data_IF_373467513201
#
_entry.id   IF_373467513201
#
_cell.length_a   1.000
_cell.length_b   1.000
_cell.length_c   1.000
_cell.angle_alpha   90.00
_cell.angle_beta   90.00
_cell.angle_gamma   90.00
#
_symmetry.space_group_name_H-M   'P 1'
#
loop_
_entity.id
_entity.type
_entity.pdbx_description
1 polymer ?
#
# COMPACT_ATOMS: atom_id res chain seq x y z
N UNK A 1 10.66 9.02 12.50
CA UNK A 1 9.97 7.71 11.33
C UNK A 1 8.92 9.06 10.52
N UNK A 2 8.77 8.40 9.24
CA UNK A 2 8.06 9.41 8.44
C UNK A 2 6.53 9.38 8.73
N UNK A 3 6.24 7.91 9.25
CA UNK A 3 4.65 8.21 9.29
C UNK A 3 3.65 8.79 10.00
N UNK A 4 4.56 9.27 10.98
CA UNK A 4 3.80 9.47 12.38
C UNK A 4 4.00 11.19 12.16
N UNK A 5 4.55 11.50 11.95
CA UNK A 5 4.61 12.77 11.73
C UNK A 5 3.71 13.47 10.92
N UNK A 6 3.25 12.20 10.01
CA UNK A 6 1.50 13.37 9.53
C UNK A 6 1.13 13.65 10.08
N UNK A 7 0.31 14.77 10.51
CA UNK A 7 -0.04 15.40 12.30
C UNK A 7 -2.00 15.39 11.45
N UNK A 8 -2.17 14.85 10.33
CA UNK A 8 -3.15 14.79 9.10
C UNK A 8 -3.79 13.47 9.89
N UNK A 9 -2.78 12.45 10.18
CA UNK A 9 -2.99 10.70 10.47
C UNK A 9 -3.47 11.14 11.63
N UNK A 10 -2.90 11.64 12.57
CA UNK A 10 -2.83 11.80 13.85
C UNK A 10 -4.06 12.77 14.31
N UNK A 11 -4.63 13.62 13.69
CA UNK A 11 -5.76 14.18 14.58
C UNK A 11 -7.00 14.04 13.84
N UNK A 12 -7.19 13.36 12.42
CA UNK A 12 -7.94 12.60 11.99
C UNK A 12 -9.41 12.41 12.39
N UNK A 13 -10.30 12.65 12.89
CA UNK A 13 -11.53 12.00 13.20
C UNK A 13 -11.98 11.37 12.47
N UNK A 14 -11.75 9.78 12.60
CA UNK A 14 -12.26 8.63 12.45
C UNK A 14 -13.90 8.82 12.12
N UNK A 15 -14.75 9.80 12.68
CA UNK A 15 -15.94 10.32 12.02
C UNK A 15 -16.24 10.75 10.95
N UNK A 16 -15.12 11.89 10.97
CA UNK A 16 -15.55 12.45 9.62
C UNK A 16 -14.95 11.56 8.21
N UNK A 17 -14.31 11.20 8.67
CA UNK A 17 -13.82 9.91 7.20
C UNK A 17 -15.06 8.92 6.78
N UNK A 18 -14.99 9.79 5.94
CA UNK A 18 -16.36 8.95 4.72
C UNK A 18 -15.73 7.83 4.10
N UNK A 19 -16.46 6.71 4.52
CA UNK A 19 -16.36 5.43 3.26
C UNK A 19 -15.65 5.94 1.88
N UNK A 20 -16.08 6.83 1.19
CA UNK A 20 -16.07 7.58 -0.67
C UNK A 20 -14.43 8.04 0.11
N UNK A 21 -13.99 8.28 1.06
CA UNK A 21 -12.49 9.08 1.05
C UNK A 21 -12.28 8.40 1.50
N UNK A 22 -11.65 7.28 2.30
CA UNK A 22 -11.09 6.07 2.28
C UNK A 22 -11.13 5.42 0.87
N UNK A 23 -11.64 5.12 0.15
CA UNK A 23 -11.87 4.61 -1.02
C UNK A 23 -10.54 5.28 -2.08
N UNK A 24 -10.76 6.45 -2.25
CA UNK A 24 -10.08 7.19 -2.83
C UNK A 24 -8.69 7.28 -2.47
N UNK A 25 -8.52 7.55 -1.27
CA UNK A 25 -7.40 7.67 -0.66
C UNK A 25 -6.32 6.72 -1.26
N UNK A 26 -7.11 4.97 -0.68
CA UNK A 26 -6.76 4.03 -1.07
C UNK A 26 -6.50 3.76 -2.45
N UNK A 27 -6.88 4.02 -3.47
CA UNK A 27 -6.70 4.46 -5.09
C UNK A 27 -5.60 5.08 -5.31
N UNK A 28 -5.45 6.36 -4.64
CA UNK A 28 -3.87 6.79 -4.77
C UNK A 28 -3.22 6.18 -4.03
N UNK A 29 -3.25 5.78 -3.25
CA UNK A 29 -1.76 5.36 -2.73
C UNK A 29 -1.60 4.47 -3.47
N UNK A 30 -2.39 3.31 -4.10
CA UNK A 30 -2.06 2.29 -4.94
C UNK A 30 -1.46 2.47 -6.53
N UNK A 31 -2.37 3.98 -6.97
CA UNK A 31 -1.74 4.49 -7.90
C UNK A 31 -0.06 4.79 -7.81
N UNK A 32 0.38 5.47 -6.43
CA UNK A 32 1.74 5.60 -6.25
C UNK A 32 2.80 4.84 -6.71
N UNK A 33 2.33 3.54 -6.22
CA UNK A 33 2.80 1.85 -6.21
C UNK A 33 2.61 1.51 -7.67
N UNK A 34 1.96 2.02 -8.97
CA UNK A 34 2.09 1.83 -9.86
C UNK A 34 2.88 2.85 -10.51
N UNK A 35 3.40 4.08 -10.31
CA UNK A 35 3.88 5.27 -10.68
C UNK A 35 5.68 4.60 -10.30
N UNK A 36 5.88 3.73 -9.33
CA UNK A 36 7.08 3.48 -8.67
C UNK A 36 7.58 2.06 -9.62
N UNK A 37 6.61 1.44 -10.03
CA UNK A 37 6.77 0.23 -11.07
C UNK A 37 7.37 0.56 -12.09
N UNK A 38 6.53 1.70 -12.79
CA UNK A 38 6.86 2.57 -13.89
C UNK A 38 8.26 3.12 -13.97
N UNK A 39 8.55 3.94 -13.19
CA UNK A 39 9.85 4.74 -13.19
C UNK A 39 11.08 3.62 -12.94
N UNK A 40 10.93 2.00 -12.90
CA UNK A 40 11.95 1.02 -12.78
C UNK A 40 11.57 0.13 -14.64
N UNK A 41 10.67 0.91 -15.40
CA UNK A 41 10.95 0.74 -16.50
C UNK A 41 10.22 -0.72 -16.45
N UNK A 42 9.69 -1.48 -15.49
CA UNK A 42 8.87 -3.01 -15.25
C UNK A 42 7.30 -3.00 -15.50
N UNK A 43 6.92 -4.28 -16.01
CA UNK A 43 5.48 -4.03 -16.61
C UNK A 43 4.86 -4.75 -15.62
N UNK A 44 3.68 -4.46 -15.61
CA UNK A 44 2.71 -5.60 -14.64
C UNK A 44 2.86 -6.91 -14.67
N UNK A 45 2.89 -7.58 -15.65
CA UNK A 45 3.15 -8.75 -15.80
C UNK A 45 4.73 -9.04 -15.45
N UNK A 46 5.34 -8.32 -15.60
CA UNK A 46 6.80 -8.95 -15.12
C UNK A 46 7.11 -8.95 -13.39
N UNK A 47 6.01 -8.17 -12.95
CA UNK A 47 6.05 -7.97 -11.88
C UNK A 47 5.23 -9.20 -11.21
N UNK A 48 4.60 -9.75 -11.95
CA UNK A 48 3.76 -10.90 -11.76
C UNK A 48 4.16 -12.26 -11.48
N UNK A 49 5.76 -12.02 -12.55
CA UNK A 49 6.27 -13.13 -12.59
C UNK A 49 7.26 -13.43 -11.69
N UNK A 50 7.90 -11.97 -11.68
CA UNK A 50 8.99 -12.35 -10.11
C UNK A 50 7.87 -12.41 -8.88
N UNK A 51 7.23 -12.28 -8.83
CA UNK A 51 6.34 -12.55 -7.05
C UNK A 51 5.44 -13.69 -7.08
N UNK A 52 5.18 -14.57 -8.69
CA UNK A 52 4.72 -15.24 -8.45
C UNK A 52 3.28 -15.52 -8.34
N UNK A 53 2.57 -14.59 -8.73
CA UNK A 53 0.94 -14.38 -8.85
C UNK A 53 0.59 -14.23 -10.46
N UNK A 54 -0.76 -13.62 -10.68
CA UNK A 54 -1.14 -13.19 -11.76
C UNK A 54 -1.48 -12.55 -12.36
N UNK A 55 -0.73 -11.33 -13.45
CA UNK A 55 -1.09 -9.72 -13.91
C UNK A 55 -2.27 -9.51 -13.63
N UNK A 56 -3.55 -10.04 -13.70
CA UNK A 56 -4.71 -9.33 -12.97
C UNK A 56 -4.26 -9.31 -11.85
N UNK A 57 -4.36 -9.97 -10.84
CA UNK A 57 -3.50 -9.84 -9.76
C UNK A 57 -2.65 -8.67 -9.43
N UNK A 58 -1.97 -7.97 -10.08
CA UNK A 58 -1.13 -7.05 -9.74
C UNK A 58 -1.89 -5.89 -9.94
N UNK A 59 -2.13 -5.92 -11.52
CA UNK A 59 -3.76 -4.98 -11.63
C UNK A 59 -4.66 -4.15 -10.45
N UNK A 60 -5.14 -5.34 -9.87
CA UNK A 60 -5.80 -5.06 -8.98
C UNK A 60 -5.04 -4.52 -7.48
N UNK A 61 -4.32 -4.80 -6.92
CA UNK A 61 -3.38 -4.35 -6.13
C UNK A 61 -2.88 -2.75 -6.71
N UNK A 62 -2.93 -2.41 -7.57
CA UNK A 62 -2.38 -1.42 -8.34
C UNK A 62 -3.94 -0.16 -8.31
N UNK A 63 -5.18 -0.88 -8.28
CA UNK A 63 -6.67 -0.72 -8.62
C UNK A 63 -7.00 0.02 -7.14
N UNK A 64 -6.33 -0.42 -6.49
CA UNK A 64 -7.05 0.08 -5.01
C UNK A 64 -7.14 -0.79 -3.94
N UNK A 65 -6.92 -2.38 -4.19
CA UNK A 65 -7.03 -3.35 -3.53
C UNK A 65 -6.62 -3.92 -2.60
N UNK A 66 -5.88 -2.77 -2.18
CA UNK A 66 -4.86 -3.36 -1.01
C UNK A 66 -5.10 -4.40 0.40
N UNK A 67 -6.60 -3.09 0.75
CA UNK A 67 -7.17 -3.84 2.00
C UNK A 67 -7.22 -5.21 1.84
N UNK A 68 -8.05 -5.71 0.95
CA UNK A 68 -8.35 -6.86 0.19
C UNK A 68 -7.21 -8.21 0.47
N UNK A 69 -5.99 -7.32 0.19
CA UNK A 69 -5.08 -8.04 -0.33
C UNK A 69 -4.09 -9.19 0.63
N UNK A 70 -3.44 -10.43 0.55
CA UNK A 70 -2.73 -10.43 2.06
C UNK A 70 -1.70 -9.91 1.67
N UNK A 71 -1.33 -9.40 3.07
CA UNK A 71 0.14 -8.79 3.55
C UNK A 71 1.13 -9.72 2.79
N UNK A 72 1.50 -10.74 2.79
CA UNK A 72 2.55 -11.51 2.03
C UNK A 72 2.41 -11.07 0.63
N UNK A 73 1.44 -11.05 0.14
CA UNK A 73 1.55 -10.13 -1.31
C UNK A 73 1.82 -8.77 -1.93
N UNK A 74 1.27 -8.22 -0.73
CA UNK A 74 2.10 -6.81 -0.51
C UNK A 74 2.94 -6.86 -0.56
N UNK A 75 3.57 -7.59 0.35
CA UNK A 75 4.96 -7.43 0.76
C UNK A 75 6.18 -7.75 0.00
N UNK A 76 5.15 -8.94 -1.03
CA UNK A 76 6.35 -9.59 -2.28
C UNK A 76 6.18 -8.35 -3.57
N UNK A 77 4.92 -7.58 -3.36
CA UNK A 77 4.82 -6.26 -4.52
C UNK A 77 6.24 -5.30 -3.98
N UNK A 78 6.18 -4.46 -2.83
CA UNK A 78 7.26 -3.88 -2.54
C UNK A 78 8.04 -4.20 -2.59
N UNK A 79 8.98 -5.40 -2.08
CA UNK A 79 10.32 -6.17 -2.63
C UNK A 79 10.33 -6.01 -3.75
N UNK A 80 9.65 -6.79 -4.46
CA UNK A 80 9.62 -6.59 -6.01
C UNK A 80 10.14 -5.30 -7.11
N UNK A 81 10.17 -4.14 -6.25
CA UNK A 81 10.46 -2.79 -6.14
C UNK A 81 11.15 -2.32 -6.25
N UNK A 82 12.27 -3.06 -4.65
CA UNK A 82 12.96 -2.60 -4.50
C UNK A 82 12.70 -2.28 -3.01
N UNK A 83 11.92 -1.66 -2.56
CA UNK A 83 11.12 -0.93 -1.28
C UNK A 83 11.33 -2.02 -0.32
N UNK A 84 10.46 -1.61 1.16
CA UNK A 84 10.34 -2.92 2.10
C UNK A 84 9.10 -1.98 2.68
N UNK A 85 8.19 -3.40 3.01
CA UNK A 85 6.78 -3.22 3.71
C UNK A 85 7.14 -3.02 5.06
N UNK A 86 6.33 -2.14 5.95
CA UNK A 86 5.99 -2.32 7.35
C UNK A 86 4.82 -1.77 7.59
N UNK A 87 4.66 -2.51 8.89
CA UNK A 87 3.18 -2.44 9.31
C UNK A 87 3.02 -2.45 10.36
N UNK A 88 2.31 -1.31 10.36
CA UNK A 88 2.75 -0.40 12.05
C UNK A 88 1.15 -0.41 12.45
N UNK A 89 0.92 -0.93 13.86
CA UNK A 89 -0.16 -0.34 14.85
C UNK A 89 0.17 0.58 15.72
N UNK A 90 -0.57 1.43 15.75
CA UNK A 90 -0.89 2.86 16.12
C UNK A 90 -1.93 2.90 17.02
N UNK A 91 -1.84 3.10 18.38
CA UNK A 91 -2.79 2.78 19.45
C UNK A 91 -2.58 4.47 20.06
N UNK A 92 -2.51 5.38 19.47
CA UNK A 92 -2.42 6.84 20.24
C UNK A 92 -1.73 7.02 20.52
N UNK A 93 -1.13 6.59 22.28
CA UNK A 93 0.28 6.78 22.60
C UNK A 93 1.21 5.98 22.59
N UNK A 94 1.19 5.08 21.63
CA UNK A 94 2.10 3.91 21.02
C UNK A 94 2.03 3.49 19.80
N UNK A 95 2.89 2.98 19.33
CA UNK A 95 2.96 2.37 18.45
C UNK A 95 3.75 1.48 18.35
N UNK A 96 3.58 0.28 17.62
CA UNK A 96 3.92 -1.26 17.27
C UNK A 96 4.33 -1.66 15.87
N UNK A 97 5.70 -1.71 15.69
CA UNK A 97 5.59 -2.19 14.46
C UNK A 97 5.59 -4.31 14.51
N UNK A 98 4.50 -4.31 13.89
CA UNK A 98 4.30 -5.69 13.83
C UNK A 98 5.17 -6.47 12.74
N UNK A 99 5.67 -5.96 11.48
CA UNK A 99 6.45 -6.57 10.54
C UNK A 99 6.87 -5.96 9.52
#
# INVERSE_FOLDING_TARGET
MAWEVSPESVVTDPQRVSPHREKLDAEVRAYRLAEIRREQDLTQAEVAEIIGITQPNVSRLESGALDTAALSTIRAYVEALGGQLRVVADFGDRTLTIS
#
